data_IF_597221082240
#
_entry.id   IF_597221082240
#
_cell.length_a   1.000
_cell.length_b   1.000
_cell.length_c   1.000
_cell.angle_alpha   90.00
_cell.angle_beta   90.00
_cell.angle_gamma   90.00
#
_symmetry.space_group_name_H-M   'P 1'
#
loop_
_entity.id
_entity.type
_entity.pdbx_description
1 polymer ?
#
# COMPACT_ATOMS: atom_id res chain seq x y z
N UNK A 1 44.00 -16.53 14.08
CA UNK A 1 43.77 -16.55 12.54
C UNK A 1 42.65 -16.77 12.60
N UNK A 2 41.56 -15.51 11.54
CA UNK A 2 41.88 -14.83 10.98
C UNK A 2 40.56 -13.83 10.95
N UNK A 3 39.75 -13.39 11.55
CA UNK A 3 38.72 -12.28 11.88
C UNK A 3 39.12 -11.74 11.16
N UNK A 4 40.33 -10.46 11.67
CA UNK A 4 40.93 -9.53 11.14
C UNK A 4 41.36 -9.65 9.55
N UNK A 5 41.40 -10.59 8.86
CA UNK A 5 41.67 -10.95 7.41
C UNK A 5 40.37 -10.32 6.28
N UNK A 6 39.21 -11.39 6.72
CA UNK A 6 38.26 -10.87 6.38
C UNK A 6 37.68 -9.80 6.43
N UNK A 7 37.79 -9.06 7.30
CA UNK A 7 37.06 -7.15 7.56
C UNK A 7 38.26 -6.46 6.79
N UNK A 8 40.01 -6.37 6.40
CA UNK A 8 39.94 -5.95 5.91
C UNK A 8 39.95 -6.50 4.70
N UNK A 9 38.98 -7.32 3.83
CA UNK A 9 38.99 -7.48 2.00
C UNK A 9 37.97 -6.98 1.91
N UNK A 10 36.78 -6.99 2.68
CA UNK A 10 35.49 -6.03 2.83
C UNK A 10 35.72 -4.98 2.29
N UNK A 11 36.70 -4.22 3.31
CA UNK A 11 36.82 -2.69 3.11
C UNK A 11 37.64 -2.43 2.36
N UNK A 12 38.35 -2.65 1.27
CA UNK A 12 38.93 -2.80 0.41
C UNK A 12 37.94 -2.83 -1.06
N UNK A 13 37.08 -3.05 -1.15
CA UNK A 13 36.02 -3.54 -1.85
C UNK A 13 35.18 -2.30 -2.10
N UNK A 14 34.79 -1.46 -1.51
CA UNK A 14 34.32 -0.24 -0.93
C UNK A 14 34.66 0.82 -1.08
N UNK A 15 35.94 1.50 -2.06
CA UNK A 15 36.43 2.16 -2.57
C UNK A 15 36.85 1.80 -4.29
N UNK A 16 35.85 2.64 -4.82
CA UNK A 16 35.49 3.16 -6.32
C UNK A 16 34.28 3.21 -6.79
N UNK A 17 33.62 4.33 -6.30
CA UNK A 17 32.57 5.08 -6.83
C UNK A 17 32.83 6.49 -6.96
N UNK A 18 33.48 6.47 -7.94
CA UNK A 18 33.69 8.36 -8.11
C UNK A 18 32.34 9.06 -8.62
N UNK A 19 32.20 9.79 -7.28
CA UNK A 19 31.13 10.81 -7.60
C UNK A 19 30.80 11.70 -8.60
N UNK A 20 30.38 11.07 -9.95
CA UNK A 20 29.96 11.69 -10.81
C UNK A 20 29.07 12.54 -10.49
N UNK A 21 29.33 14.04 -10.11
CA UNK A 21 27.69 14.93 -10.43
C UNK A 21 27.87 15.22 -12.02
N UNK A 22 26.82 14.51 -12.82
CA UNK A 22 26.72 14.82 -13.74
C UNK A 22 25.62 16.49 -13.82
N UNK A 23 26.25 17.69 -13.86
CA UNK A 23 25.85 18.57 -14.26
C UNK A 23 25.16 18.58 -15.40
N UNK A 24 23.76 18.62 -15.42
CA UNK A 24 22.81 18.59 -16.48
C UNK A 24 23.05 20.15 -17.38
N UNK A 25 24.12 20.24 -18.11
CA UNK A 25 24.29 21.61 -18.80
C UNK A 25 23.23 21.73 -20.23
N UNK A 26 22.03 21.73 -19.84
CA UNK A 26 20.95 22.29 -20.64
C UNK A 26 21.49 23.27 -21.90
N UNK A 27 21.84 22.56 -23.25
CA UNK A 27 22.57 23.93 -24.22
C UNK A 27 21.46 23.30 -24.76
N UNK A 28 20.19 24.20 -25.04
CA UNK A 28 19.23 24.58 -26.48
C UNK A 28 20.22 25.23 -27.20
N UNK A 29 20.72 24.84 -28.13
CA UNK A 29 20.83 25.88 -29.84
C UNK A 29 20.39 24.85 -30.65
N UNK A 30 19.23 26.09 -30.99
CA UNK A 30 17.67 25.84 -32.27
C UNK A 30 18.33 26.80 -33.06
N UNK A 31 18.66 26.37 -34.00
CA UNK A 31 17.78 26.79 -35.48
C UNK A 31 18.17 26.18 -36.97
N UNK A 32 17.65 25.48 -37.89
CA UNK A 32 17.89 24.93 -38.89
C UNK A 32 16.99 24.19 -39.52
N UNK A 33 16.00 24.79 -40.46
CA UNK A 33 14.26 24.50 -41.17
C UNK A 33 14.78 23.20 -41.69
N UNK A 34 14.08 22.13 -41.71
CA UNK A 34 13.88 21.27 -42.99
C UNK A 34 12.76 20.88 -41.90
N UNK A 35 11.95 20.42 -43.05
CA UNK A 35 10.82 19.72 -42.77
C UNK A 35 11.27 18.38 -43.54
N UNK A 36 11.19 17.61 -42.77
CA UNK A 36 11.64 16.28 -43.01
C UNK A 36 10.69 15.22 -42.31
N UNK A 37 9.93 14.88 -43.21
CA UNK A 37 9.10 13.62 -42.71
C UNK A 37 10.28 12.69 -42.53
N UNK A 38 10.42 12.00 -41.42
CA UNK A 38 11.06 11.01 -40.90
C UNK A 38 10.78 9.82 -41.43
N UNK A 39 11.62 9.55 -42.52
CA UNK A 39 11.94 8.42 -42.66
C UNK A 39 13.63 8.52 -42.86
N UNK A 40 13.62 7.21 -42.26
CA UNK A 40 15.25 7.14 -41.79
C UNK A 40 16.61 7.05 -43.08
N UNK A 41 16.74 7.57 -43.78
CA UNK A 41 17.67 7.73 -44.97
C UNK A 41 19.57 7.45 -44.55
N UNK A 42 19.95 7.41 -43.62
CA UNK A 42 21.42 6.88 -43.72
C UNK A 42 21.38 5.70 -42.16
N UNK A 43 22.76 5.18 -42.29
CA UNK A 43 22.75 3.76 -41.67
C UNK A 43 22.89 4.16 -40.30
N UNK A 44 23.45 4.98 -40.06
CA UNK A 44 24.25 6.01 -38.46
C UNK A 44 22.49 6.56 -38.25
N UNK A 45 21.69 6.68 -39.09
CA UNK A 45 20.28 7.03 -38.30
C UNK A 45 19.46 5.90 -38.06
N UNK A 46 19.84 4.96 -38.68
CA UNK A 46 18.95 3.65 -38.31
C UNK A 46 19.31 2.72 -36.61
N UNK A 47 20.32 2.93 -37.19
CA UNK A 47 21.24 2.52 -36.05
C UNK A 47 21.01 3.05 -34.90
N UNK A 48 21.25 4.40 -34.79
CA UNK A 48 20.42 5.29 -34.15
C UNK A 48 18.88 5.27 -33.33
N UNK A 49 18.06 5.07 -34.30
CA UNK A 49 16.64 5.02 -33.68
C UNK A 49 16.51 3.10 -33.06
N UNK A 50 16.88 2.22 -33.93
CA UNK A 50 17.35 1.16 -33.13
C UNK A 50 17.64 1.49 -31.56
N UNK A 51 19.02 1.42 -31.58
CA UNK A 51 19.15 1.78 -30.02
C UNK A 51 18.36 2.54 -29.17
N UNK A 52 17.76 3.85 -29.75
CA UNK A 52 16.96 4.43 -28.91
C UNK A 52 15.68 3.13 -28.42
N UNK A 53 15.46 2.20 -29.57
CA UNK A 53 14.14 1.86 -29.86
C UNK A 53 14.17 0.43 -28.51
N UNK A 54 15.17 -0.13 -28.77
CA UNK A 54 15.67 -0.85 -27.95
C UNK A 54 15.63 -0.29 -26.51
N UNK A 55 16.53 0.67 -26.18
CA UNK A 55 16.23 1.29 -24.75
C UNK A 55 14.85 1.57 -24.46
N UNK A 56 14.18 2.49 -25.19
CA UNK A 56 12.80 2.47 -24.53
C UNK A 56 12.22 1.17 -24.05
N UNK A 57 12.29 -0.27 -25.00
CA UNK A 57 11.80 -1.17 -24.47
C UNK A 57 12.03 -1.91 -23.59
N UNK A 58 13.75 -1.78 -23.05
CA UNK A 58 14.05 -2.34 -21.58
C UNK A 58 13.72 -1.40 -20.46
N UNK A 59 13.49 -0.12 -20.96
CA UNK A 59 12.76 0.45 -19.72
C UNK A 59 11.50 0.71 -19.60
N UNK A 60 10.66 -0.24 -20.90
CA UNK A 60 8.99 -0.58 -20.10
C UNK A 60 9.31 -2.07 -19.49
N UNK A 61 10.27 -2.87 -19.76
CA UNK A 61 10.27 -4.61 -19.38
C UNK A 61 10.44 -4.05 -17.73
N UNK A 62 12.16 -3.13 -17.94
CA UNK A 62 12.36 -2.85 -16.38
C UNK A 62 10.97 -2.08 -15.40
N UNK A 63 10.04 -1.16 -15.72
CA UNK A 63 9.03 -0.72 -15.09
C UNK A 63 8.26 -2.00 -14.67
N UNK A 64 7.46 -2.75 -15.59
CA UNK A 64 7.02 -3.76 -15.74
C UNK A 64 7.42 -5.00 -14.69
N UNK A 65 8.95 -5.12 -14.50
CA UNK A 65 9.31 -6.35 -13.89
C UNK A 65 9.36 -5.35 -12.25
N UNK A 66 9.28 -4.25 -12.07
CA UNK A 66 9.37 -3.32 -10.71
C UNK A 66 8.02 -3.65 -9.96
N UNK A 67 7.15 -3.17 -11.26
CA UNK A 67 5.77 -3.28 -10.38
C UNK A 67 5.52 -4.52 -10.35
N UNK A 68 5.45 -5.74 -10.84
CA UNK A 68 5.54 -7.02 -10.57
C UNK A 68 5.82 -7.20 -8.94
N UNK A 69 7.23 -7.30 -9.38
CA UNK A 69 8.14 -7.05 -7.67
C UNK A 69 7.42 -6.32 -6.74
N UNK A 70 6.87 -5.24 -7.05
CA UNK A 70 6.38 -4.33 -5.75
C UNK A 70 4.86 -5.23 -5.60
N UNK A 71 3.99 -5.27 -6.27
CA UNK A 71 2.91 -6.29 -6.11
C UNK A 71 3.16 -7.95 -5.36
N UNK A 72 4.08 -8.52 -5.65
CA UNK A 72 4.32 -9.70 -5.14
C UNK A 72 4.65 -9.56 -3.45
N UNK A 73 5.55 -8.75 -3.37
CA UNK A 73 6.18 -8.49 -1.93
C UNK A 73 5.01 -7.70 -0.82
N UNK A 74 3.65 -7.61 -1.79
CA UNK A 74 2.40 -7.18 -0.59
C UNK A 74 1.67 -8.29 -0.66
N UNK A 75 1.60 -9.14 -1.55
CA UNK A 75 0.30 -9.96 -1.94
C UNK A 75 -0.13 -10.98 -0.98
N UNK A 76 1.21 -12.06 -0.13
CA UNK A 76 0.87 -12.72 0.55
C UNK A 76 0.21 -11.93 1.80
N UNK A 77 1.01 -10.63 2.84
CA UNK A 77 0.54 -10.02 3.46
C UNK A 77 -0.94 -9.34 3.64
N UNK A 78 -1.22 -9.01 2.05
CA UNK A 78 -2.26 -8.23 1.77
C UNK A 78 -3.78 -9.11 2.12
N UNK A 79 -3.25 -10.87 1.77
CA UNK A 79 -4.08 -12.04 1.86
C UNK A 79 -4.68 -12.01 3.17
N UNK A 80 -3.69 -12.33 4.25
CA UNK A 80 -3.23 -12.59 5.55
C UNK A 80 -4.00 -11.68 6.27
N UNK A 81 -4.10 -10.31 5.82
CA UNK A 81 -4.40 -8.62 6.49
C UNK A 81 -5.92 -8.82 6.26
N UNK A 82 -6.52 -9.42 4.55
CA UNK A 82 -8.11 -9.15 4.40
C UNK A 82 -8.67 -10.40 5.57
N UNK A 83 -8.01 -11.45 5.76
CA UNK A 83 -8.89 -12.82 6.42
C UNK A 83 -8.68 -12.40 7.79
N UNK A 84 -7.40 -11.85 8.62
CA UNK A 84 -7.42 -11.61 10.37
C UNK A 84 -8.72 -10.15 10.26
N UNK A 85 -9.02 -9.29 9.58
CA UNK A 85 -9.42 -8.15 9.37
C UNK A 85 -11.27 -8.21 9.31
N UNK A 86 -11.57 -9.46 7.80
CA UNK A 86 -12.59 -9.71 7.87
C UNK A 86 -13.18 -10.93 9.24
N UNK A 87 -12.40 -11.59 10.01
CA UNK A 87 -12.78 -12.42 11.01
C UNK A 87 -13.01 -11.40 12.24
N UNK A 88 -12.28 -10.57 12.57
CA UNK A 88 -12.44 -9.60 12.99
C UNK A 88 -14.07 -8.35 13.09
N UNK A 89 -14.14 -8.05 11.75
CA UNK A 89 -15.30 -7.77 11.62
C UNK A 89 -16.33 -8.32 12.09
N UNK A 90 -16.25 -9.84 11.24
CA UNK A 90 -17.73 -10.27 11.52
C UNK A 90 -17.80 -10.75 13.39
N UNK A 91 -16.71 -11.30 13.99
CA UNK A 91 -16.98 -11.37 15.26
C UNK A 91 -17.30 -9.50 15.89
N UNK A 92 -17.20 -8.47 15.49
CA UNK A 92 -18.17 -7.70 16.10
C UNK A 92 -19.52 -7.20 15.24
N UNK A 93 -19.66 -8.10 14.60
CA UNK A 93 -20.86 -8.11 14.11
C UNK A 93 -21.98 -8.66 15.10
N UNK A 94 -21.25 -9.94 15.39
CA UNK A 94 -21.68 -10.92 16.59
C UNK A 94 -21.98 -10.06 17.70
N UNK A 95 -21.25 -9.51 18.49
CA UNK A 95 -21.20 -8.72 19.63
C UNK A 95 -22.60 -7.70 19.41
N UNK A 96 -22.40 -7.19 18.37
CA UNK A 96 -23.45 -5.79 18.04
C UNK A 96 -24.92 -7.07 18.38
N UNK A 97 -24.74 -7.92 17.41
CA UNK A 97 -26.37 -8.78 17.16
C UNK A 97 -26.51 -9.07 18.48
N UNK A 98 -25.93 -9.64 19.60
CA UNK A 98 -25.88 -10.17 20.85
C UNK A 98 -26.06 -8.71 21.60
N UNK A 99 -25.65 -7.69 21.17
CA UNK A 99 -26.06 -6.40 22.41
C UNK A 99 -27.16 -5.93 22.05
N UNK A 100 -27.89 -6.35 20.89
CA UNK A 100 -29.36 -5.73 20.43
C UNK A 100 -30.17 -6.77 21.14
N UNK A 101 -30.04 -7.78 21.14
CA UNK A 101 -30.46 -9.15 21.68
C UNK A 101 -30.99 -9.18 23.24
N UNK A 102 -29.66 -8.73 24.03
CA UNK A 102 -29.52 -8.59 25.67
C UNK A 102 -31.09 -7.13 25.68
N UNK A 103 -30.82 -6.38 24.30
CA UNK A 103 -31.67 -5.12 24.66
C UNK A 103 -32.88 -5.38 24.87
N UNK A 104 -33.64 -6.18 23.97
CA UNK A 104 -34.84 -6.42 23.60
C UNK A 104 -35.57 -7.63 24.83
N UNK A 105 -34.45 -8.32 25.64
CA UNK A 105 -35.01 -9.04 26.59
C UNK A 105 -34.64 -8.14 27.93
N UNK A 106 -34.29 -7.43 27.86
CA UNK A 106 -34.59 -6.59 29.53
C UNK A 106 -35.75 -5.69 29.62
N UNK A 107 -36.65 -5.63 28.50
CA UNK A 107 -37.71 -4.99 28.72
C UNK A 107 -37.63 -3.44 29.59
N UNK A 108 -36.52 -2.86 29.48
CA UNK A 108 -36.23 -1.28 30.30
C UNK A 108 -36.73 -0.77 28.71
N UNK A 109 -37.27 0.50 29.53
CA UNK A 109 -36.97 1.68 28.43
C UNK A 109 -35.16 2.26 27.93
N UNK A 110 -34.58 1.59 26.97
CA UNK A 110 -33.29 1.67 27.04
C UNK A 110 -32.83 3.35 26.54
N UNK A 111 -32.24 3.80 27.25
CA UNK A 111 -31.49 5.58 26.75
C UNK A 111 -31.08 5.24 25.16
N UNK A 112 -31.97 6.24 24.69
CA UNK A 112 -31.53 6.79 23.66
C UNK A 112 -30.46 6.79 23.17
N UNK A 113 -29.36 7.05 23.99
CA UNK A 113 -27.95 7.05 24.20
C UNK A 113 -27.38 5.63 23.88
N UNK A 114 -28.09 4.99 24.67
CA UNK A 114 -27.65 3.56 24.61
C UNK A 114 -27.69 2.81 22.96
N UNK A 115 -28.76 2.87 22.56
CA UNK A 115 -29.19 2.74 21.26
C UNK A 115 -28.34 2.64 20.17
N UNK A 116 -28.14 4.33 20.35
CA UNK A 116 -27.40 5.13 19.50
C UNK A 116 -25.87 4.75 19.37
N UNK A 117 -25.37 4.54 20.70
CA UNK A 117 -24.05 3.78 20.62
C UNK A 117 -23.79 2.14 19.66
N UNK A 118 -24.98 1.94 20.22
CA UNK A 118 -25.46 0.25 19.19
C UNK A 118 -25.13 0.40 17.90
N UNK A 119 -25.84 2.00 17.45
CA UNK A 119 -26.51 2.06 16.06
C UNK A 119 -24.77 2.64 15.37
N UNK A 120 -23.91 3.41 15.92
CA UNK A 120 -22.84 3.92 16.04
C UNK A 120 -21.63 2.93 15.59
N UNK A 121 -21.74 2.05 15.96
CA UNK A 121 -21.01 0.90 16.32
C UNK A 121 -20.97 0.09 15.39
N UNK A 122 -22.34 -0.07 15.03
CA UNK A 122 -22.59 -1.06 13.68
C UNK A 122 -22.53 -0.37 12.38
N UNK A 123 -22.64 0.73 12.50
CA UNK A 123 -22.09 1.65 11.00
C UNK A 123 -20.27 1.71 10.88
N UNK A 124 -19.88 1.73 12.07
CA UNK A 124 -18.70 1.57 11.90
C UNK A 124 -17.58 0.29 11.30
N UNK A 125 -18.51 -0.23 12.45
CA UNK A 125 -18.23 -1.95 11.25
C UNK A 125 -18.25 -2.36 10.17
N UNK A 126 -19.41 -1.14 9.39
CA UNK A 126 -20.00 -1.45 7.97
C UNK A 126 -18.71 -0.46 7.24
N UNK A 127 -18.49 0.73 7.89
CA UNK A 127 -18.01 1.25 7.03
C UNK A 127 -16.16 0.58 6.76
N UNK A 128 -15.67 -0.12 7.96
CA UNK A 128 -14.28 -0.59 8.15
C UNK A 128 -14.76 -1.74 6.86
N UNK A 129 -15.92 -2.91 6.71
CA UNK A 129 -15.79 -3.48 5.86
C UNK A 129 -15.66 -2.96 4.18
N UNK A 130 -16.64 -2.22 4.36
CA UNK A 130 -16.39 -0.98 2.74
C UNK A 130 -15.03 -0.86 2.26
N UNK A 131 -14.21 0.36 3.80
CA UNK A 131 -12.95 0.03 3.34
C UNK A 131 -12.09 -0.61 3.50
N UNK A 132 -11.81 -1.89 3.44
CA UNK A 132 -11.68 -2.72 2.78
C UNK A 132 -11.67 -3.64 1.99
N UNK A 133 -12.86 -3.90 1.14
CA UNK A 133 -13.80 -4.74 0.12
C UNK A 133 -13.13 -3.27 -1.01
N UNK A 134 -12.98 -1.86 -0.90
CA UNK A 134 -13.09 -1.02 -1.54
C UNK A 134 -11.26 -0.46 -2.31
N UNK A 135 -10.20 -1.10 -0.91
CA UNK A 135 -9.27 -0.79 -1.01
C UNK A 135 -8.30 -1.75 -2.36
N UNK A 136 -7.92 -1.03 -3.16
CA UNK A 136 -7.25 -2.06 -4.34
C UNK A 136 -5.48 -1.72 -3.36
N UNK A 137 -4.71 -2.89 -3.20
CA UNK A 137 -3.63 -3.00 -2.99
C UNK A 137 -2.27 -3.01 -4.47
N UNK A 138 -2.43 -2.18 -5.33
CA UNK A 138 -1.74 -2.02 -6.02
C UNK A 138 -0.58 -1.02 -6.08
N UNK A 139 0.37 -1.16 -7.26
CA UNK A 139 1.91 -0.63 -6.98
C UNK A 139 2.07 1.17 -6.20
N UNK A 140 1.34 1.80 -6.52
CA UNK A 140 1.15 2.91 -6.04
C UNK A 140 0.81 3.13 -5.09
N UNK A 141 -0.25 2.10 -4.42
CA UNK A 141 -1.48 2.24 -3.25
C UNK A 141 -0.10 2.30 -1.56
N UNK A 142 -0.47 3.18 -0.65
CA UNK A 142 0.15 3.44 0.35
C UNK A 142 -0.50 2.13 1.25
N UNK A 143 0.12 0.86 1.16
CA UNK A 143 -0.04 0.17 1.88
C UNK A 143 -0.34 -0.24 3.46
N UNK A 144 1.31 0.79 3.73
CA UNK A 144 1.44 0.60 4.99
C UNK A 144 0.56 1.68 5.48
N UNK A 145 0.16 3.20 5.84
CA UNK A 145 -0.30 3.69 5.91
C UNK A 145 -2.12 3.40 6.45
N UNK A 146 -2.39 2.67 5.03
CA UNK A 146 -4.05 1.95 5.59
C UNK A 146 -3.66 0.67 6.02
N UNK A 147 -2.97 0.04 6.22
CA UNK A 147 -2.76 -1.33 7.28
C UNK A 147 -2.73 -0.60 8.66
N UNK A 148 -1.89 0.44 9.14
CA UNK A 148 -2.15 1.19 10.28
C UNK A 148 -3.42 1.42 10.63
N UNK A 149 -3.70 2.56 9.71
CA UNK A 149 -5.63 2.86 9.92
C UNK A 149 -6.15 2.34 10.07
N UNK A 150 -6.23 0.68 9.41
CA UNK A 150 -7.36 0.11 9.36
C UNK A 150 -7.21 -0.48 11.10
N UNK A 151 -5.66 -1.15 11.57
CA UNK A 151 -6.19 -1.77 12.44
C UNK A 151 -6.20 -0.61 13.76
N UNK A 152 -5.90 0.35 13.52
CA UNK A 152 -6.68 1.71 14.46
C UNK A 152 -8.24 1.72 15.02
N UNK A 153 -8.77 1.45 13.72
CA UNK A 153 -10.02 1.92 13.52
C UNK A 153 -10.38 0.59 14.31
N UNK A 154 -10.69 -0.76 13.89
CA UNK A 154 -11.49 -1.96 14.42
C UNK A 154 -10.35 -2.10 15.56
N UNK A 155 -9.66 -1.71 16.20
CA UNK A 155 -9.01 -2.28 17.71
C UNK A 155 -9.79 -0.61 18.24
N UNK A 156 -9.97 0.55 17.90
CA UNK A 156 -10.92 1.38 19.18
C UNK A 156 -12.69 0.63 18.66
N UNK A 157 -13.23 0.16 17.31
CA UNK A 157 -14.32 -0.29 17.56
C UNK A 157 -14.25 -1.73 18.91
N UNK A 158 -13.12 -2.69 18.71
CA UNK A 158 -13.25 -3.74 19.52
C UNK A 158 -13.40 -3.24 20.93
N UNK A 159 -12.62 -1.89 21.32
CA UNK A 159 -12.38 -1.74 23.11
C UNK A 159 -14.05 -0.76 23.04
N UNK A 160 -14.64 -0.17 21.96
CA UNK A 160 -15.80 0.23 22.37
C UNK A 160 -16.74 -0.29 23.22
N UNK A 161 -16.49 -2.02 22.34
CA UNK A 161 -17.69 -3.14 22.06
C UNK A 161 -17.78 -3.44 23.49
N UNK A 162 -16.01 -3.66 23.73
CA UNK A 162 -15.70 -4.54 25.17
C UNK A 162 -16.32 -3.46 26.23
N UNK A 163 -16.01 -2.40 26.30
CA UNK A 163 -16.16 -1.45 26.97
C UNK A 163 -18.06 -1.10 27.85
N UNK A 164 -18.73 -0.84 26.69
CA UNK A 164 -20.25 -1.13 26.18
C UNK A 164 -20.66 -1.92 27.12
N UNK A 165 -20.09 -3.89 26.83
CA UNK A 165 -20.63 -4.50 27.56
C UNK A 165 -20.37 -4.72 29.24
N UNK A 166 -19.06 -4.44 29.70
CA UNK A 166 -18.78 -4.14 30.89
C UNK A 166 -19.43 -3.18 31.21
N UNK A 167 -19.89 -1.94 31.21
CA UNK A 167 -20.77 -1.14 31.63
C UNK A 167 -22.58 -1.66 31.58
N UNK A 168 -22.71 -2.71 30.79
CA UNK A 168 -24.24 -3.28 31.09
C UNK A 168 -24.38 -4.05 32.04
N UNK A 169 -23.25 -4.61 32.92
CA UNK A 169 -23.50 -5.86 34.08
C UNK A 169 -23.28 -5.21 35.05
N UNK A 170 -22.83 -3.93 35.40
CA UNK A 170 -23.19 -3.14 36.70
C UNK A 170 -24.62 -2.03 36.67
#
# INVERSE_FOLDING_TARGET
MDTIFIKKNIILKINNMKKSFFTLAIATFVMGSIFISCKPNTEKEQAAQESVDSAKVAVTEAEDDLDEAKRAATAEEWQEFKDDTNAKIEENNAKIAELKLEIKKTGKEIDKSYQKSIDTMEQRNKDLKAKLDTYKNDVNSDWQSFKREFNHDIDLLGQSLKDFTVNNKN
#
